data_IF_117912314619
#
_entry.id   IF_117912314619
#
_cell.length_a   1.000
_cell.length_b   1.000
_cell.length_c   1.000
_cell.angle_alpha   90.00
_cell.angle_beta   90.00
_cell.angle_gamma   90.00
#
_symmetry.space_group_name_H-M   'P 1'
#
loop_
_entity.id
_entity.type
_entity.pdbx_description
1 polymer ?
#
# COMPACT_ATOMS: atom_id res chain seq x y z
N UNK A 1 -46.99 44.18 39.11
CA UNK A 1 -47.09 43.71 37.92
C UNK A 1 -45.55 44.10 37.62
N UNK A 2 -44.56 42.72 38.03
CA UNK A 2 -42.92 43.00 38.21
C UNK A 2 -41.93 42.74 37.33
N UNK A 3 -40.76 43.51 37.50
CA UNK A 3 -39.83 43.66 36.73
C UNK A 3 -39.34 42.49 36.12
N UNK A 4 -39.10 42.55 34.81
CA UNK A 4 -37.23 42.51 34.51
C UNK A 4 -36.96 43.09 33.51
N UNK A 5 -36.81 43.99 32.78
CA UNK A 5 -35.78 44.11 31.88
C UNK A 5 -34.24 43.81 32.17
N UNK A 6 -33.82 42.68 31.42
CA UNK A 6 -32.89 41.92 31.52
C UNK A 6 -32.30 43.06 30.37
N UNK A 7 -31.53 43.82 29.97
CA UNK A 7 -30.49 44.65 29.33
C UNK A 7 -29.41 43.92 29.45
N UNK A 8 -29.56 42.56 28.73
CA UNK A 8 -27.77 41.60 28.24
C UNK A 8 -27.02 42.74 27.14
N UNK A 9 -26.19 43.09 28.14
CA UNK A 9 -25.19 44.12 27.42
C UNK A 9 -24.22 42.91 26.90
N UNK A 10 -24.78 42.51 25.63
CA UNK A 10 -23.48 42.00 24.74
C UNK A 10 -21.97 42.77 25.22
N UNK A 11 -21.48 42.76 26.60
CA UNK A 11 -19.77 42.91 26.50
C UNK A 11 -18.92 42.84 24.96
N UNK A 12 -19.23 43.76 24.37
CA UNK A 12 -18.21 44.13 22.94
C UNK A 12 -16.88 43.65 23.69
N UNK A 13 -16.39 42.35 22.97
CA UNK A 13 -14.98 42.54 23.60
C UNK A 13 -13.99 43.01 22.62
N UNK A 14 -12.79 43.88 23.21
CA UNK A 14 -12.40 45.09 23.28
C UNK A 14 -11.87 44.30 21.67
N UNK A 15 -11.56 44.59 20.30
CA UNK A 15 -11.15 44.49 19.03
C UNK A 15 -9.47 43.88 19.82
N UNK A 16 -8.47 43.07 19.62
CA UNK A 16 -7.57 42.93 20.16
C UNK A 16 -6.63 43.47 19.30
N UNK A 17 -5.42 44.12 19.43
CA UNK A 17 -4.91 44.86 18.63
C UNK A 17 -4.54 44.10 17.57
N UNK A 18 -4.64 44.40 16.23
CA UNK A 18 -3.89 43.50 15.10
C UNK A 18 -2.00 43.64 15.27
N UNK A 19 -2.45 42.08 14.98
CA UNK A 19 -1.03 41.09 15.19
C UNK A 19 0.48 42.47 14.69
N UNK A 20 1.32 41.98 14.97
CA UNK A 20 2.51 43.03 14.30
C UNK A 20 3.05 42.12 13.55
N UNK A 21 3.83 42.59 12.49
CA UNK A 21 4.51 41.39 11.46
C UNK A 21 5.32 40.70 12.11
N UNK A 22 6.13 41.07 13.44
CA UNK A 22 6.63 40.43 14.15
C UNK A 22 6.29 39.56 14.79
N UNK A 23 5.96 39.73 15.36
CA UNK A 23 4.94 38.66 15.78
C UNK A 23 4.29 37.54 15.26
N UNK A 24 3.61 38.21 13.82
CA UNK A 24 2.86 36.85 12.88
C UNK A 24 4.34 35.95 12.37
N UNK A 25 5.23 35.92 12.39
CA UNK A 25 6.69 36.03 11.58
C UNK A 25 6.84 34.94 12.77
N UNK A 26 7.20 35.50 14.18
CA UNK A 26 7.43 34.73 15.22
C UNK A 26 6.49 33.19 15.75
N UNK A 27 4.99 33.76 15.81
CA UNK A 27 4.26 32.44 15.77
C UNK A 27 4.46 31.56 14.43
N UNK A 28 4.47 31.96 13.27
CA UNK A 28 4.77 31.30 12.04
C UNK A 28 5.94 30.11 12.06
N UNK A 29 6.69 30.57 12.79
CA UNK A 29 8.10 29.79 13.17
C UNK A 29 7.66 28.65 14.25
N UNK A 30 7.08 29.15 15.42
CA UNK A 30 6.81 28.04 15.70
C UNK A 30 5.77 27.28 15.69
N UNK A 31 5.30 27.49 14.91
CA UNK A 31 4.13 26.75 14.36
C UNK A 31 5.05 25.64 13.13
N UNK A 32 5.88 26.50 12.54
CA UNK A 32 6.60 25.10 11.67
C UNK A 32 7.54 24.22 12.78
N UNK A 33 8.15 24.42 13.56
CA UNK A 33 8.88 23.64 14.58
C UNK A 33 7.71 22.74 15.01
N UNK A 34 6.79 23.44 16.04
CA UNK A 34 5.66 21.92 16.30
C UNK A 34 4.85 21.02 14.72
N UNK A 35 4.99 21.55 13.97
CA UNK A 35 5.02 20.57 12.72
C UNK A 35 6.01 19.74 12.55
N UNK A 36 6.95 20.36 12.31
CA UNK A 36 8.64 19.48 12.47
C UNK A 36 8.84 18.46 13.58
N UNK A 37 8.09 18.73 14.84
CA UNK A 37 8.32 17.77 15.93
C UNK A 37 6.97 16.69 15.58
N UNK A 38 6.05 16.93 15.10
CA UNK A 38 4.89 15.72 14.70
C UNK A 38 4.96 15.29 13.76
N UNK A 39 6.00 15.39 12.58
CA UNK A 39 6.43 14.61 11.14
C UNK A 39 7.52 13.62 12.11
N UNK A 40 8.42 14.48 13.03
CA UNK A 40 9.45 13.26 13.63
C UNK A 40 8.94 12.16 14.79
N UNK A 41 8.41 12.34 15.53
CA UNK A 41 6.99 11.62 16.24
C UNK A 41 6.10 10.69 15.20
N UNK A 42 5.71 11.24 14.08
CA UNK A 42 5.14 9.94 13.26
C UNK A 42 6.16 9.16 12.46
N UNK A 43 7.28 9.58 12.14
CA UNK A 43 8.10 8.59 11.51
C UNK A 43 8.95 7.73 13.19
N UNK A 44 9.17 8.14 13.68
CA UNK A 44 9.36 7.05 15.11
C UNK A 44 8.10 6.16 15.24
N UNK A 45 7.24 6.62 15.28
CA UNK A 45 5.73 5.76 15.13
C UNK A 45 5.78 4.00 13.96
N UNK A 46 5.65 5.05 12.87
CA UNK A 46 5.92 3.94 11.80
C UNK A 46 6.84 3.08 12.02
N UNK A 47 7.82 3.48 12.35
CA UNK A 47 9.18 2.43 12.56
C UNK A 47 9.00 1.30 13.52
N UNK A 48 7.99 1.84 14.65
CA UNK A 48 7.83 0.92 15.41
C UNK A 48 6.82 0.33 15.29
N UNK A 49 5.82 0.91 14.41
CA UNK A 49 4.80 0.02 13.83
C UNK A 49 4.92 -1.06 13.08
N UNK A 50 6.54 -0.82 11.95
CA UNK A 50 6.62 -2.02 11.47
C UNK A 50 7.33 -2.88 11.98
N UNK A 51 8.36 -2.67 12.77
CA UNK A 51 9.08 -3.60 13.60
C UNK A 51 7.98 -4.51 14.71
N UNK A 52 6.87 -4.19 15.21
CA UNK A 52 6.44 -4.69 15.54
C UNK A 52 5.52 -5.55 14.88
N UNK A 53 4.87 -4.99 13.71
CA UNK A 53 4.39 -6.32 12.29
C UNK A 53 5.19 -6.97 12.06
N UNK A 54 6.59 -6.76 11.27
CA UNK A 54 7.52 -8.11 11.39
C UNK A 54 7.74 -8.92 12.47
N UNK A 55 7.91 -8.60 13.79
CA UNK A 55 7.65 -9.22 14.93
C UNK A 55 6.35 -10.30 15.02
N UNK A 56 5.42 -9.80 14.49
CA UNK A 56 4.11 -10.53 14.74
C UNK A 56 3.38 -10.28 16.13
N UNK A 57 3.72 -9.40 16.53
CA UNK A 57 3.74 -8.72 18.07
C UNK A 57 2.08 -9.87 18.93
N UNK A 58 1.35 -9.43 17.69
CA UNK A 58 -0.87 -10.17 17.80
C UNK A 58 -0.77 -11.25 18.32
N UNK A 59 0.31 -12.18 17.95
CA UNK A 59 0.29 -13.54 18.02
C UNK A 59 0.57 -13.77 19.17
N UNK A 60 1.42 -13.82 19.87
CA UNK A 60 1.95 -13.71 21.20
C UNK A 60 1.07 -12.91 22.66
N UNK A 61 0.78 -12.06 22.09
CA UNK A 61 -0.22 -11.30 22.74
C UNK A 61 -2.19 -11.57 22.19
N UNK A 62 -2.14 -12.89 21.48
CA UNK A 62 -3.62 -13.73 21.94
C UNK A 62 -4.31 -13.19 20.66
N UNK A 63 -4.19 -11.95 19.91
CA UNK A 63 -4.86 -11.75 18.68
C UNK A 63 -4.92 -12.16 17.70
N UNK A 64 -5.86 -12.61 17.22
CA UNK A 64 -6.21 -13.40 15.63
C UNK A 64 -5.41 -12.89 14.23
N UNK A 65 -4.85 -11.66 14.21
CA UNK A 65 -4.82 -11.10 13.17
C UNK A 65 -4.30 -9.42 13.74
N UNK A 66 -3.28 -9.13 12.82
CA UNK A 66 -3.02 -7.25 12.88
C UNK A 66 -3.91 -6.56 13.33
N UNK A 67 -4.98 -6.76 12.62
CA UNK A 67 -6.29 -5.72 12.13
C UNK A 67 -6.88 -5.40 13.86
N UNK A 68 -6.99 -6.97 14.61
CA UNK A 68 -7.71 -7.11 15.23
C UNK A 68 -6.59 -6.42 16.86
N UNK A 69 -5.34 -6.70 16.73
CA UNK A 69 -4.44 -5.83 17.77
C UNK A 69 -4.58 -4.44 17.35
N UNK A 70 -4.59 -3.98 16.26
CA UNK A 70 -4.34 -2.33 16.22
C UNK A 70 -6.11 -1.49 16.40
N UNK A 71 -6.69 -2.26 15.97
CA UNK A 71 -8.33 -1.68 17.13
C UNK A 71 -8.08 -2.04 18.35
N UNK A 72 -7.57 -3.03 18.92
CA UNK A 72 -8.17 -3.51 20.48
C UNK A 72 -6.99 -2.70 21.52
N UNK A 73 -5.97 -2.34 20.79
CA UNK A 73 -4.96 -2.02 21.47
C UNK A 73 -4.18 -0.26 20.98
N UNK A 74 -5.07 0.16 19.51
CA UNK A 74 -4.37 1.52 19.18
C UNK A 74 -5.90 2.25 18.95
N UNK A 75 -6.86 1.70 18.93
CA UNK A 75 -8.07 2.37 18.67
C UNK A 75 -8.27 2.65 17.29
N UNK A 76 -7.07 2.09 15.96
CA UNK A 76 -7.05 2.28 14.61
C UNK A 76 -7.57 1.11 13.96
N UNK A 77 -8.19 2.24 12.88
CA UNK A 77 -8.77 1.43 12.07
C UNK A 77 -7.92 0.76 11.06
N UNK A 78 -7.73 -1.09 10.30
CA UNK A 78 -7.43 -1.37 9.06
C UNK A 78 -6.05 -0.68 8.65
N UNK A 79 -7.38 0.86 7.43
CA UNK A 79 -6.47 1.43 6.66
C UNK A 79 -5.35 2.55 7.52
N UNK A 80 -5.79 2.65 8.68
CA UNK A 80 -4.83 3.53 9.11
C UNK A 80 -3.61 2.85 9.45
N UNK A 81 -3.34 1.63 10.15
CA UNK A 81 -2.71 0.80 10.12
C UNK A 81 -1.88 0.87 9.44
N UNK A 82 -2.17 -0.07 7.93
CA UNK A 82 -1.23 0.10 6.64
C UNK A 82 -0.87 1.07 6.30
N UNK A 83 -1.35 2.38 6.82
CA UNK A 83 -0.95 3.59 6.34
C UNK A 83 0.70 4.22 6.69
N UNK A 84 0.53 3.36 8.02
CA UNK A 84 1.56 3.58 8.72
C UNK A 84 2.67 2.84 8.34
N UNK A 85 2.34 1.22 7.78
CA UNK A 85 3.58 0.51 7.16
C UNK A 85 4.07 1.32 5.78
N UNK A 86 2.62 1.76 5.21
CA UNK A 86 3.30 2.32 3.93
C UNK A 86 4.68 3.74 4.36
N UNK A 87 3.97 4.15 5.41
CA UNK A 87 5.01 5.56 5.48
C UNK A 87 6.35 4.79 5.54
N UNK A 88 6.17 4.08 7.03
CA UNK A 88 7.74 3.28 7.31
C UNK A 88 8.53 2.57 6.15
N UNK A 89 7.83 2.01 5.25
CA UNK A 89 8.25 1.18 4.24
C UNK A 89 8.81 2.41 3.50
N UNK A 90 8.50 3.72 2.91
CA UNK A 90 9.12 4.79 2.13
C UNK A 90 10.24 5.53 2.82
N UNK A 91 10.03 5.48 4.32
CA UNK A 91 10.86 5.87 5.28
C UNK A 91 12.37 5.17 5.26
N UNK A 92 12.23 3.83 4.98
CA UNK A 92 13.13 2.55 5.27
C UNK A 92 13.43 2.71 3.76
N UNK A 93 13.38 2.98 2.66
CA UNK A 93 13.60 2.82 1.15
C UNK A 93 14.23 4.02 1.15
N UNK A 94 14.03 5.06 1.48
CA UNK A 94 14.65 6.40 1.55
C UNK A 94 16.17 6.83 2.24
N UNK A 95 16.03 5.50 3.78
CA UNK A 95 17.13 5.79 4.60
C UNK A 95 18.28 5.17 3.64
N UNK A 96 17.81 3.72 3.42
CA UNK A 96 17.96 2.52 2.67
C UNK A 96 19.49 3.40 1.65
N UNK A 97 18.72 4.18 0.82
CA UNK A 97 19.32 4.62 -0.59
C UNK A 97 20.35 5.83 -0.05
N UNK A 98 19.88 6.77 0.69
CA UNK A 98 20.78 7.77 0.96
C UNK A 98 22.04 6.74 2.16
N UNK A 99 22.43 5.92 2.90
CA UNK A 99 23.26 4.99 3.42
C UNK A 99 24.11 4.80 1.93
N UNK A 100 23.52 4.34 1.57
CA UNK A 100 24.12 3.72 -0.03
C UNK A 100 24.71 4.48 -0.88
N UNK A 101 24.14 6.02 -0.92
CA UNK A 101 24.56 6.65 -1.70
C UNK A 101 25.78 7.28 -0.79
N UNK A 102 25.42 7.63 0.21
CA UNK A 102 26.71 8.66 1.41
C UNK A 102 28.04 7.64 1.33
N UNK A 103 27.79 6.52 1.34
CA UNK A 103 28.98 5.16 1.51
C UNK A 103 30.15 5.52 0.57
N UNK A 104 29.59 5.48 -0.34
CA UNK A 104 30.24 6.21 -1.63
C UNK A 104 30.80 6.97 -1.40
N UNK A 105 30.90 8.10 -0.51
CA UNK A 105 31.48 9.41 -0.33
C UNK A 105 32.43 8.89 1.01
N UNK A 106 32.66 8.21 1.60
CA UNK A 106 33.34 8.02 2.57
C UNK A 106 34.57 7.07 2.78
N UNK A 107 35.37 8.16 2.67
CA UNK A 107 36.89 8.36 3.87
C UNK A 107 36.25 8.73 4.55
N UNK A 108 36.41 8.25 5.82
CA UNK A 108 35.17 8.20 7.42
C UNK A 108 35.95 9.78 8.18
N UNK A 109 35.07 10.15 8.24
CA UNK A 109 34.14 10.57 9.93
C UNK A 109 32.89 10.94 10.29
N UNK A 110 32.51 11.09 11.18
CA UNK A 110 31.47 10.27 12.05
C UNK A 110 30.03 11.54 11.85
N UNK A 111 29.74 10.97 10.80
CA UNK A 111 28.26 11.64 10.94
C UNK A 111 26.87 11.10 11.23
N UNK A 112 26.13 11.89 11.21
CA UNK A 112 24.78 11.16 12.24
C UNK A 112 24.16 9.83 11.46
N UNK A 113 23.85 9.13 12.52
CA UNK A 113 23.33 7.76 11.44
C UNK A 113 22.14 8.11 10.98
N UNK A 114 21.73 7.45 10.18
CA UNK A 114 20.81 8.20 9.04
C UNK A 114 19.29 7.81 9.45
N UNK A 115 18.99 6.91 10.39
CA UNK A 115 18.06 6.99 11.41
C UNK A 115 17.40 8.11 11.89
N UNK A 116 18.31 9.32 11.86
CA UNK A 116 17.89 10.55 12.51
C UNK A 116 17.51 11.72 11.57
N UNK A 117 17.82 11.62 9.89
CA UNK A 117 17.67 12.37 9.17
C UNK A 117 16.25 12.90 9.11
N UNK A 118 15.43 13.82 9.55
CA UNK A 118 14.22 14.18 8.94
C UNK A 118 14.66 15.20 7.80
N UNK A 119 13.91 14.09 6.39
CA UNK A 119 14.16 14.77 5.38
C UNK A 119 12.66 16.00 5.05
N UNK A 120 11.89 16.39 6.28
CA UNK A 120 11.01 17.25 5.89
C UNK A 120 9.77 16.78 4.95
N UNK A 121 9.95 15.40 4.65
CA UNK A 121 8.83 15.12 4.20
C UNK A 121 7.68 15.05 4.58
N UNK A 122 6.17 15.22 4.34
CA UNK A 122 4.97 15.21 4.80
C UNK A 122 4.66 13.48 4.66
N UNK A 123 3.30 13.07 5.73
CA UNK A 123 2.75 12.19 5.39
C UNK A 123 2.08 11.63 4.04
N UNK A 124 1.96 12.30 3.13
CA UNK A 124 1.53 12.57 2.25
C UNK A 124 2.20 12.50 1.15
N UNK A 125 3.64 12.70 0.91
CA UNK A 125 4.41 12.30 0.05
C UNK A 125 4.79 11.09 -0.06
N UNK A 126 5.47 10.94 1.57
CA UNK A 126 5.50 9.47 1.89
C UNK A 126 4.31 8.25 1.07
N UNK A 127 3.07 8.91 1.62
CA UNK A 127 2.18 7.72 1.03
C UNK A 127 2.13 8.02 -0.66
N UNK A 128 2.37 9.11 -1.48
CA UNK A 128 1.93 9.35 -2.70
C UNK A 128 3.54 8.01 -3.16
N UNK A 129 4.43 8.26 -3.02
CA UNK A 129 5.98 7.49 -3.28
C UNK A 129 5.74 5.87 -2.66
N UNK A 130 4.94 5.67 -1.83
CA UNK A 130 4.76 4.32 -1.01
C UNK A 130 5.22 2.74 -2.19
N UNK A 131 4.35 3.18 -3.46
CA UNK A 131 4.23 2.02 -4.27
C UNK A 131 5.24 2.06 -5.21
N UNK A 132 6.25 3.15 -5.31
CA UNK A 132 7.71 3.06 -5.96
C UNK A 132 8.74 4.22 -5.22
N UNK A 133 8.78 3.15 -4.24
CA UNK A 133 9.83 3.09 -3.33
C UNK A 133 11.40 2.75 -3.47
N UNK A 134 11.22 1.62 -4.79
CA UNK A 134 12.61 1.33 -5.86
C UNK A 134 13.03 2.39 -6.15
N UNK A 135 12.26 3.25 -7.41
CA UNK A 135 12.17 4.52 -8.44
C UNK A 135 12.66 5.80 -7.20
N UNK A 136 12.37 5.82 -6.36
CA UNK A 136 12.52 7.12 -5.64
C UNK A 136 14.40 6.71 -4.63
N UNK A 137 14.60 5.73 -4.51
CA UNK A 137 16.25 4.90 -3.68
C UNK A 137 16.81 4.77 -5.17
N UNK A 138 16.46 4.59 -6.17
CA UNK A 138 17.75 4.25 -7.30
C UNK A 138 17.86 6.16 -7.67
N UNK A 139 16.63 6.91 -7.96
CA UNK A 139 17.22 8.25 -7.81
C UNK A 139 17.69 9.18 -7.38
N UNK A 140 18.00 8.72 -5.87
CA UNK A 140 18.24 9.15 -4.45
C UNK A 140 19.67 9.33 -4.75
N UNK A 141 20.27 7.77 -4.94
CA UNK A 141 21.18 6.87 -5.16
C UNK A 141 22.59 7.10 -6.26
N UNK A 142 21.71 7.73 -7.29
CA UNK A 142 22.23 7.92 -8.66
C UNK A 142 22.58 9.69 -8.39
N UNK A 143 22.01 10.27 -8.04
CA UNK A 143 22.10 11.97 -7.50
C UNK A 143 23.21 12.13 -6.55
N UNK A 144 22.95 11.21 -5.33
CA UNK A 144 24.22 11.58 -4.57
C UNK A 144 25.48 10.73 -5.09
N UNK A 145 25.29 9.68 -5.79
CA UNK A 145 26.65 9.26 -6.15
C UNK A 145 27.30 10.84 -7.49
N UNK A 146 26.24 10.72 -8.07
CA UNK A 146 26.78 12.36 -9.19
C UNK A 146 27.65 13.20 -8.18
N UNK A 147 26.66 13.33 -7.14
CA UNK A 147 27.79 14.57 -6.54
C UNK A 147 28.86 14.50 -6.04
N UNK A 148 28.53 13.22 -5.42
CA UNK A 148 30.29 12.70 -4.80
C UNK A 148 31.23 13.09 -6.08
N UNK A 149 31.19 12.67 -7.49
CA UNK A 149 31.87 12.51 -8.45
C UNK A 149 32.17 13.83 -8.58
N UNK A 150 31.55 14.55 -8.27
CA UNK A 150 31.49 16.39 -8.86
C UNK A 150 32.21 16.93 -7.79
N UNK A 151 33.07 16.12 -7.00
CA UNK A 151 34.02 17.02 -6.07
C UNK A 151 33.82 17.75 -4.74
N UNK A 152 32.39 17.53 -4.26
CA UNK A 152 32.18 17.81 -3.10
C UNK A 152 32.23 16.72 -2.17
N UNK A 153 33.70 17.26 -1.41
CA UNK A 153 33.97 16.34 -0.66
C UNK A 153 33.68 15.73 0.97
N UNK A 154 32.66 16.60 1.13
CA UNK A 154 31.23 16.08 2.11
C UNK A 154 29.68 16.64 1.40
N UNK A 155 29.26 15.25 1.50
CA UNK A 155 27.48 15.44 1.42
C UNK A 155 27.36 16.32 2.63
N UNK A 156 26.54 17.36 2.80
CA UNK A 156 26.36 17.61 3.97
C UNK A 156 24.90 17.48 4.34
N UNK A 157 24.28 17.84 5.78
CA UNK A 157 22.85 17.43 5.56
C UNK A 157 22.01 17.80 4.59
N UNK A 158 21.80 19.51 4.42
CA UNK A 158 21.01 20.39 3.72
C UNK A 158 20.73 19.84 2.50
N UNK A 159 22.26 19.67 2.10
CA UNK A 159 22.21 19.12 0.67
C UNK A 159 21.54 17.59 0.41
N UNK A 160 22.12 16.44 1.03
CA UNK A 160 21.01 15.17 1.32
C UNK A 160 19.64 15.42 1.55
N UNK A 161 19.22 16.16 2.48
CA UNK A 161 17.43 16.80 2.19
C UNK A 161 17.03 17.44 0.76
N UNK A 162 17.65 18.07 0.30
CA UNK A 162 17.38 19.14 -0.92
C UNK A 162 17.56 17.91 -1.81
N UNK A 163 18.53 16.91 -1.67
CA UNK A 163 18.33 15.96 -2.98
C UNK A 163 17.08 15.04 -3.02
N UNK A 164 17.29 14.27 -1.48
CA UNK A 164 15.92 13.35 -1.39
C UNK A 164 14.13 14.05 -1.67
N UNK A 165 14.20 15.40 -1.17
CA UNK A 165 12.84 16.09 -1.33
C UNK A 165 12.42 16.49 -2.85
N UNK A 166 13.72 15.90 -3.51
CA UNK A 166 13.59 16.45 -4.69
C UNK A 166 13.46 15.29 -5.64
N UNK A 167 13.75 14.50 -5.63
CA UNK A 167 13.96 13.03 -5.82
C UNK A 167 12.02 12.31 -5.39
N UNK A 168 11.84 12.76 -4.22
CA UNK A 168 10.42 12.57 -3.54
C UNK A 168 9.33 13.43 -4.37
N UNK A 169 9.18 14.46 -5.16
CA UNK A 169 8.53 15.15 -5.80
C UNK A 169 8.63 15.02 -7.32
N UNK A 170 9.90 14.66 -7.60
CA UNK A 170 9.99 14.37 -9.26
C UNK A 170 9.56 12.65 -9.19
N UNK A 171 9.30 12.01 -8.17
CA UNK A 171 8.38 10.86 -8.51
C UNK A 171 7.14 10.80 -7.89
N UNK A 172 6.88 11.52 -7.66
CA UNK A 172 5.41 12.38 -7.56
C UNK A 172 4.45 12.78 -8.88
N UNK A 173 5.73 13.72 -9.53
CA UNK A 173 5.07 14.25 -10.52
C UNK A 173 4.63 13.27 -11.68
N UNK A 174 5.78 12.84 -11.50
CA UNK A 174 6.23 11.81 -12.66
C UNK A 174 4.79 10.87 -12.83
N UNK A 175 4.00 11.54 -13.93
CA UNK A 175 2.95 9.90 -14.39
C UNK A 175 3.26 8.40 -13.41
N UNK A 176 2.67 7.99 -13.60
CA UNK A 176 2.78 6.25 -13.03
C UNK A 176 3.44 6.03 -14.17
N UNK A 177 4.66 4.75 -13.95
CA UNK A 177 5.26 4.13 -15.17
C UNK A 177 3.51 3.87 -16.08
N UNK A 178 3.59 3.42 -17.35
CA UNK A 178 2.43 2.87 -17.93
C UNK A 178 2.67 1.22 -16.85
N UNK A 179 1.05 0.75 -16.43
CA UNK A 179 1.12 -0.33 -16.03
C UNK A 179 2.64 -1.45 -16.29
N UNK A 180 3.62 -1.54 -16.02
CA UNK A 180 3.94 -2.96 -15.95
C UNK A 180 3.17 -4.11 -15.95
N UNK A 181 2.65 -4.51 -17.53
CA UNK A 181 1.99 -5.27 -16.94
C UNK A 181 2.84 -6.36 -16.68
N UNK A 182 2.47 -7.04 -15.44
CA UNK A 182 3.11 -8.01 -14.36
C UNK A 182 3.24 -9.27 -15.16
N UNK A 183 2.71 -9.57 -16.68
CA UNK A 183 2.95 -10.13 -17.55
C UNK A 183 3.81 -9.92 -18.49
N UNK A 184 5.06 -9.22 -17.61
CA UNK A 184 6.22 -9.53 -19.33
C UNK A 184 6.81 -10.79 -18.45
N UNK A 185 7.07 -11.28 -17.52
CA UNK A 185 7.33 -12.69 -17.80
C UNK A 185 6.44 -13.71 -18.63
N UNK A 186 7.62 -14.30 -19.96
CA UNK A 186 6.93 -15.42 -20.67
C UNK A 186 6.42 -16.17 -20.30
N UNK A 187 6.95 -16.49 -18.73
CA UNK A 187 6.36 -17.64 -18.03
C UNK A 187 5.11 -17.08 -17.49
N UNK A 188 5.01 -16.63 -17.14
CA UNK A 188 3.46 -16.25 -16.01
C UNK A 188 2.65 -15.71 -17.59
N UNK A 189 2.80 -15.55 -18.32
CA UNK A 189 1.65 -15.05 -19.51
C UNK A 189 1.45 -16.50 -20.48
N UNK A 190 2.24 -17.43 -20.62
CA UNK A 190 2.50 -18.61 -21.06
C UNK A 190 1.39 -19.70 -20.08
N UNK A 191 1.67 -19.66 -18.58
CA UNK A 191 0.52 -20.04 -17.61
C UNK A 191 -0.53 -19.55 -17.75
N UNK A 192 -0.66 -17.65 -17.79
CA UNK A 192 -1.99 -18.05 -17.98
C UNK A 192 -3.07 -17.62 -18.89
N UNK A 193 -2.25 -18.14 -20.28
CA UNK A 193 -2.78 -18.84 -21.12
C UNK A 193 -3.50 -19.52 -21.31
N UNK A 194 -2.51 -20.80 -20.76
CA UNK A 194 -2.80 -22.41 -20.32
C UNK A 194 -3.59 -22.27 -19.43
N UNK A 195 -4.19 -21.89 -18.31
CA UNK A 195 -5.29 -21.43 -17.29
C UNK A 195 -6.56 -20.79 -18.81
N UNK A 196 -6.49 -19.95 -19.24
CA UNK A 196 -7.64 -19.46 -19.75
C UNK A 196 -7.88 -20.34 -20.92
N UNK A 197 -7.62 -20.69 -21.39
CA UNK A 197 -7.57 -22.41 -22.38
C UNK A 197 -8.26 -23.39 -21.71
N UNK A 198 -7.32 -24.03 -20.73
CA UNK A 198 -8.18 -24.71 -19.62
C UNK A 198 -9.62 -24.41 -19.35
N UNK A 199 -9.98 -23.25 -19.18
CA UNK A 199 -11.07 -22.73 -18.72
C UNK A 199 -12.11 -22.33 -19.56
N UNK A 200 -11.57 -22.42 -20.59
CA UNK A 200 -11.89 -22.46 -22.58
C UNK A 200 -12.56 -24.12 -22.70
N UNK A 201 -11.86 -25.20 -22.07
CA UNK A 201 -11.89 -25.99 -22.77
C UNK A 201 -13.11 -27.13 -21.60
N UNK A 202 -12.57 -26.62 -20.14
CA UNK A 202 -14.08 -26.98 -19.43
C UNK A 202 -15.05 -26.80 -19.73
N UNK A 203 -15.15 -25.42 -20.48
CA UNK A 203 -16.62 -24.90 -20.57
C UNK A 203 -17.33 -25.61 -21.68
N UNK A 204 -16.27 -25.66 -22.86
CA UNK A 204 -17.19 -26.51 -24.09
C UNK A 204 -16.99 -27.82 -23.64
N UNK A 205 -16.45 -29.02 -22.84
CA UNK A 205 -16.93 -29.52 -22.09
C UNK A 205 -18.67 -29.48 -21.38
N UNK A 206 -18.49 -28.59 -20.52
CA UNK A 206 -19.81 -28.40 -19.78
C UNK A 206 -20.83 -27.76 -20.70
N UNK A 207 -20.77 -27.21 -21.92
CA UNK A 207 -21.69 -27.15 -23.03
C UNK A 207 -22.57 -28.67 -23.52
N UNK A 208 -21.11 -29.91 -24.00
CA UNK A 208 -21.46 -31.32 -24.08
C UNK A 208 -22.55 -31.56 -23.21
N UNK A 209 -22.42 -31.52 -21.90
CA UNK A 209 -22.86 -32.44 -20.86
C UNK A 209 -23.88 -31.50 -20.55
N UNK A 210 -24.19 -29.98 -21.13
CA UNK A 210 -25.79 -29.69 -21.10
C UNK A 210 -26.68 -30.03 -22.78
N UNK A 211 -26.49 -30.03 -23.41
CA UNK A 211 -26.92 -31.21 -24.73
C UNK A 211 -27.22 -32.31 -23.89
N UNK A 212 -26.77 -33.22 -23.28
CA UNK A 212 -27.12 -34.58 -22.60
C UNK A 212 -27.88 -34.48 -21.41
N UNK A 213 -27.61 -33.61 -20.92
CA UNK A 213 -28.02 -33.16 -19.58
C UNK A 213 -28.69 -31.65 -18.87
N UNK A 214 -29.85 -31.13 -19.96
CA UNK A 214 -29.87 -29.79 -19.85
C UNK A 214 -30.32 -29.08 -18.15
N UNK A 215 -29.95 -27.70 -18.62
CA UNK A 215 -30.14 -27.14 -17.19
C UNK A 215 -30.90 -27.25 -15.89
N UNK A 216 -32.33 -27.50 -16.55
CA UNK A 216 -33.50 -28.12 -15.55
C UNK A 216 -33.18 -29.50 -14.82
N UNK A 217 -32.45 -30.26 -14.98
CA UNK A 217 -31.97 -31.23 -14.33
C UNK A 217 -31.12 -30.92 -13.20
N UNK A 218 -31.54 -31.61 -11.69
CA UNK A 218 -30.67 -31.35 -10.67
C UNK A 218 -29.30 -32.41 -11.09
N UNK A 219 -28.13 -31.96 -10.52
CA UNK A 219 -26.73 -32.83 -10.44
C UNK A 219 -27.22 -34.49 -10.54
N UNK A 220 -27.98 -34.92 -9.14
CA UNK A 220 -28.54 -35.90 -8.90
C UNK A 220 -29.04 -36.72 -10.36
N UNK A 221 -29.98 -35.99 -10.88
CA UNK A 221 -30.98 -36.76 -11.89
C UNK A 221 -29.34 -36.87 -12.91
N UNK A 222 -29.12 -35.71 -13.49
CA UNK A 222 -27.65 -35.82 -14.61
C UNK A 222 -27.14 -36.82 -14.41
N UNK A 223 -26.57 -36.83 -12.99
CA UNK A 223 -25.67 -38.47 -12.68
C UNK A 223 -26.12 -39.82 -12.87
N UNK A 224 -27.42 -40.02 -13.24
CA UNK A 224 -27.68 -41.11 -13.07
C UNK A 224 -28.37 -41.29 -14.98
N UNK A 225 -27.96 -40.92 -16.05
CA UNK A 225 -28.44 -40.77 -16.77
C UNK A 225 -27.52 -40.95 -18.42
N UNK A 226 -27.57 -40.21 -19.35
CA UNK A 226 -27.03 -40.38 -20.52
C UNK A 226 -25.23 -39.82 -20.39
N UNK A 227 -26.01 -38.75 -19.84
CA UNK A 227 -24.35 -38.08 -19.16
C UNK A 227 -23.21 -39.11 -18.38
N UNK A 228 -23.34 -39.68 -17.88
CA UNK A 228 -22.52 -40.37 -16.93
C UNK A 228 -22.01 -41.73 -18.17
N UNK A 229 -22.54 -42.26 -19.07
CA UNK A 229 -21.99 -42.56 -20.62
C UNK A 229 -21.49 -41.91 -21.41
N UNK A 230 -21.62 -40.52 -21.66
CA UNK A 230 -20.64 -40.01 -22.29
C UNK A 230 -19.48 -39.34 -21.70
N UNK A 231 -19.21 -39.32 -20.30
CA UNK A 231 -18.41 -38.78 -19.31
C UNK A 231 -17.39 -40.19 -19.36
N UNK A 232 -17.65 -41.65 -19.48
CA UNK A 232 -16.79 -42.70 -19.64
C UNK A 232 -16.32 -42.50 -20.87
N UNK A 233 -16.99 -42.19 -22.26
CA UNK A 233 -16.57 -41.97 -23.61
C UNK A 233 -15.66 -41.42 -23.88
N UNK A 234 -15.63 -39.74 -23.18
CA UNK A 234 -14.76 -39.04 -23.29
C UNK A 234 -13.39 -39.30 -22.30
N UNK A 235 -13.43 -39.98 -21.45
CA UNK A 235 -12.42 -40.39 -20.58
C UNK A 235 -12.68 -39.56 -19.02
N UNK A 236 -13.79 -38.52 -18.82
CA UNK A 236 -13.95 -37.88 -18.24
C UNK A 236 -14.34 -38.46 -16.84
N UNK A 237 -14.10 -37.87 -16.03
CA UNK A 237 -14.34 -38.56 -14.19
C UNK A 237 -16.30 -37.92 -14.10
N UNK A 238 -17.32 -38.33 -13.58
CA UNK A 238 -18.32 -37.68 -14.05
C UNK A 238 -18.48 -36.65 -12.58
N UNK A 239 -17.87 -36.74 -11.32
CA UNK A 239 -17.75 -35.67 -10.99
C UNK A 239 -16.99 -34.15 -11.86
N UNK A 240 -16.05 -34.34 -12.58
CA UNK A 240 -15.56 -33.26 -13.51
C UNK A 240 -16.67 -33.08 -14.05
N UNK A 241 -17.39 -33.97 -15.01
CA UNK A 241 -18.50 -33.84 -15.83
C UNK A 241 -19.55 -32.91 -15.22
N UNK A 242 -20.09 -33.36 -14.29
CA UNK A 242 -21.11 -32.55 -13.37
C UNK A 242 -20.26 -31.14 -12.65
N UNK A 243 -19.26 -30.74 -12.32
CA UNK A 243 -18.71 -29.41 -12.54
C UNK A 243 -18.65 -28.42 -13.88
N UNK A 244 -17.90 -29.24 -14.72
CA UNK A 244 -17.73 -28.35 -16.14
C UNK A 244 -19.70 -28.08 -16.75
N UNK A 245 -20.31 -28.82 -16.15
CA UNK A 245 -21.69 -28.50 -16.54
C UNK A 245 -22.40 -26.89 -15.50
N UNK A 246 -21.69 -27.17 -14.47
CA UNK A 246 -22.46 -26.01 -13.40
C UNK A 246 -21.82 -24.73 -13.79
N UNK A 247 -20.27 -25.24 -14.00
CA UNK A 247 -19.28 -23.63 -14.74
C UNK A 247 -20.12 -23.41 -16.31
N UNK A 248 -20.62 -24.26 -17.09
CA UNK A 248 -21.69 -23.74 -18.28
C UNK A 248 -22.65 -22.95 -18.38
N UNK A 249 -23.32 -23.40 -16.99
CA UNK A 249 -24.72 -22.77 -16.89
C UNK A 249 -24.05 -21.18 -16.06
N UNK A 250 -23.51 -21.07 -14.97
CA UNK A 250 -22.39 -19.92 -14.63
C UNK A 250 -21.85 -19.20 -14.75
N UNK A 251 -20.69 -19.65 -15.34
CA UNK A 251 -20.08 -19.24 -15.80
C UNK A 251 -19.11 -18.63 -14.43
N UNK A 252 -18.98 -19.18 -13.64
CA UNK A 252 -18.49 -19.32 -12.10
C UNK A 252 -17.34 -20.26 -11.82
N UNK A 253 -15.69 -19.68 -12.66
CA UNK A 253 -15.28 -20.64 -12.42
C UNK A 253 -15.08 -21.26 -10.95
N UNK A 254 -15.41 -21.40 -9.46
CA UNK A 254 -15.95 -21.80 -8.60
C UNK A 254 -16.54 -22.96 -8.45
N UNK A 255 -17.43 -22.94 -9.76
CA UNK A 255 -17.98 -25.04 -9.59
C UNK A 255 -17.30 -25.94 -9.93
N UNK A 256 -15.95 -25.40 -10.92
CA UNK A 256 -15.17 -26.36 -11.38
C UNK A 256 -14.82 -26.99 -10.25
N UNK A 257 -14.39 -26.22 -8.75
CA UNK A 257 -13.83 -27.00 -7.50
C UNK A 257 -14.68 -27.63 -6.93
N UNK A 258 -16.48 -28.11 -7.15
CA UNK A 258 -17.27 -28.31 -6.42
C UNK A 258 -17.84 -27.59 -4.96
N UNK A 259 -17.72 -25.75 -4.55
CA UNK A 259 -17.62 -24.79 -4.07
C UNK A 259 -18.91 -23.94 -4.61
N UNK A 260 -20.12 -24.55 -5.04
CA UNK A 260 -21.45 -24.09 -5.37
C UNK A 260 -22.62 -23.98 -4.13
#
# INVERSE_FOLDING_TARGET
MGEHDEHQEHGVEPARPPLTAARAREMTAGLREAMDDVRRSVAVLAARVRDAHAARVWLPLGHGSWESYCDAEFGISRAQAYRLLDVAGALAAIHGAVDVGTETSRMRDTGPSAAALDYGLSQRALIAVSGRTDVVAELITRRLAALAHSGLQALDEPTVRAVVRQAVRDVRIAPPPPPVDPSADPVVAAGRQLTANLFSSAHAIGELMLEVAPAYLSDTEAATGVMALLCEEIGEPLEHGLAARRYAMSGDRRALHGRV
#
